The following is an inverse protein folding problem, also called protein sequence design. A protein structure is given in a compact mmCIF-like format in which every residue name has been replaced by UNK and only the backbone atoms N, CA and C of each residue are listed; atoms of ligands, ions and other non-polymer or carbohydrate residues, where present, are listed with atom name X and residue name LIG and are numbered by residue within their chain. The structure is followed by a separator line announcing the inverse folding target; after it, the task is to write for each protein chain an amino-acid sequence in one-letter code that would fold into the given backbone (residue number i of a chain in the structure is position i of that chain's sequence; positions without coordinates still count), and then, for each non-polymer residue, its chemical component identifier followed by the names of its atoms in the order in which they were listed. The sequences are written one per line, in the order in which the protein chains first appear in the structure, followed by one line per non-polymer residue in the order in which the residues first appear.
data_IF_974660421292
#
_entry.id   IF_974660421292
#
_cell.length_a   1.000
_cell.length_b   1.000
_cell.length_c   1.000
_cell.angle_alpha   90.00
_cell.angle_beta   90.00
_cell.angle_gamma   90.00
#
_symmetry.space_group_name_H-M   'P 1'
#
loop_
_entity.id
_entity.type
_entity.pdbx_description
1 polymer ?
#
# COMPACT_ATOMS: atom_id res chain seq x y z
N UNK A 1 3.43 -11.79 22.21
CA UNK A 1 2.25 -11.69 21.16
C UNK A 1 2.65 -11.07 19.95
N UNK A 2 2.94 -11.54 18.61
CA UNK A 2 3.66 -10.49 18.07
C UNK A 2 2.24 -9.14 17.84
N UNK A 3 2.73 -8.24 17.54
CA UNK A 3 2.18 -6.64 17.80
C UNK A 3 1.50 -7.28 16.14
N UNK A 4 -0.36 -6.78 16.14
CA UNK A 4 -0.80 -7.19 15.08
C UNK A 4 -0.76 -5.65 14.59
N UNK A 5 -0.31 -5.12 13.26
CA UNK A 5 -0.41 -4.06 12.50
C UNK A 5 -1.56 -3.82 11.60
N UNK A 6 -2.85 -3.42 11.78
CA UNK A 6 -3.72 -3.12 11.17
C UNK A 6 -3.83 -2.85 10.23
N UNK A 7 -2.85 -1.33 10.06
CA UNK A 7 -2.97 -0.22 8.67
C UNK A 7 -1.29 -0.11 8.47
N UNK A 8 -0.46 0.06 7.83
CA UNK A 8 1.02 0.22 7.18
C UNK A 8 0.56 1.69 6.39
N UNK A 9 1.35 2.44 6.55
CA UNK A 9 1.33 4.16 6.13
C UNK A 9 2.88 3.63 5.45
N UNK A 10 3.00 3.82 3.99
CA UNK A 10 3.98 4.68 3.02
C UNK A 10 3.96 5.49 2.82
N UNK A 11 5.27 7.12 3.46
CA UNK A 11 5.02 8.22 3.72
C UNK A 11 5.95 8.52 2.38
N UNK A 12 6.68 7.47 1.99
CA UNK A 12 7.29 7.73 0.51
C UNK A 12 7.04 6.31 -0.27
N UNK A 13 6.59 6.63 -1.57
CA UNK A 13 6.54 5.21 -2.22
C UNK A 13 7.87 4.53 -2.09
N UNK A 14 7.93 3.70 -1.99
CA UNK A 14 8.88 2.35 -2.61
C UNK A 14 9.02 2.48 -3.75
N UNK A 15 10.51 2.67 -4.19
CA UNK A 15 11.32 2.57 -5.29
C UNK A 15 11.45 1.69 -6.43
N UNK A 16 10.94 -0.03 -5.25
CA UNK A 16 10.86 -0.70 -6.49
C UNK A 16 9.42 -1.77 -5.96
N UNK A 17 8.36 -2.59 -6.64
CA UNK A 17 7.59 -3.29 -6.30
C UNK A 17 7.63 -4.55 -5.12
N UNK A 18 8.40 -5.01 -5.01
CA UNK A 18 9.07 -6.27 -4.00
C UNK A 18 8.89 -5.45 -2.80
N UNK A 19 9.52 -4.74 -2.40
CA UNK A 19 9.41 -3.30 -1.72
C UNK A 19 8.02 -3.60 -1.09
N UNK A 20 7.52 -2.87 -1.97
CA UNK A 20 5.52 -2.09 -1.94
C UNK A 20 5.03 -3.41 -1.32
N UNK A 21 5.31 -4.94 -1.77
CA UNK A 21 4.25 -6.11 -1.28
C UNK A 21 4.97 -6.54 0.30
N UNK A 22 6.32 -6.15 0.10
CA UNK A 22 7.04 -6.68 1.68
C UNK A 22 6.47 -5.31 2.89
N UNK A 23 6.03 -4.43 2.75
CA UNK A 23 5.74 -3.49 3.47
C UNK A 23 4.27 -3.86 3.85
N UNK A 24 3.47 -3.70 2.59
CA UNK A 24 2.12 -3.85 2.85
C UNK A 24 1.68 -5.16 3.66
N UNK A 25 2.29 -6.18 3.62
CA UNK A 25 2.43 -7.79 3.88
C UNK A 25 2.75 -7.81 5.19
N UNK A 26 2.95 -6.41 5.89
CA UNK A 26 2.97 -6.19 7.76
C UNK A 26 1.94 -6.62 8.24
N UNK A 27 1.06 -6.04 7.43
CA UNK A 27 -0.71 -6.37 7.47
C UNK A 27 -1.39 -7.22 7.35
N UNK A 28 -2.43 -7.57 7.43
CA UNK A 28 -3.03 -8.61 7.36
C UNK A 28 -3.27 -10.16 7.41
N UNK A 29 -2.00 -10.27 8.35
CA UNK A 29 -1.82 -11.88 8.50
C UNK A 29 -2.62 -12.73 9.15
N UNK A 30 -2.88 -13.86 8.80
CA UNK A 30 -3.59 -15.06 9.24
C UNK A 30 -4.56 -14.82 8.97
N UNK A 31 -5.37 -14.13 7.48
CA UNK A 31 -6.57 -14.25 7.15
C UNK A 31 -7.36 -13.19 7.59
N UNK A 32 -6.56 -12.27 8.47
CA UNK A 32 -7.04 -11.05 8.43
C UNK A 32 -7.02 -9.68 7.76
N UNK A 33 -7.78 -8.96 7.63
CA UNK A 33 -7.41 -7.50 6.20
C UNK A 33 -6.92 -6.37 7.26
N UNK A 34 -6.07 -6.46 6.38
CA UNK A 34 -5.51 -4.81 6.52
C UNK A 34 -5.51 -3.85 5.49
N UNK A 35 -5.33 -2.53 5.80
CA UNK A 35 -5.63 -1.30 5.13
C UNK A 35 -3.69 -1.03 5.05
N UNK A 36 -3.58 -0.45 3.56
CA UNK A 36 -1.97 0.11 3.41
C UNK A 36 -3.23 1.40 2.76
N UNK A 37 -2.17 2.97 2.62
CA UNK A 37 -2.32 3.60 2.96
C UNK A 37 -1.18 4.53 2.26
N UNK A 38 -0.86 4.62 0.70
CA UNK A 38 0.41 5.63 0.84
C UNK A 38 0.53 6.94 0.23
N UNK A 39 1.07 7.84 0.72
CA UNK A 39 1.42 9.04 0.30
C UNK A 39 2.01 9.10 -1.32
N UNK A 40 1.67 9.90 -2.21
CA UNK A 40 2.16 9.65 -3.88
C UNK A 40 2.52 10.96 -4.00
N UNK A 41 3.24 11.34 -4.52
CA UNK A 41 3.71 12.62 -5.23
C UNK A 41 3.38 12.65 -6.47
N UNK A 42 3.63 13.63 -7.31
CA UNK A 42 2.85 13.31 -8.70
C UNK A 42 4.14 13.02 -9.18
N UNK A 43 5.77 12.60 -9.04
CA UNK A 43 6.60 12.20 -10.31
C UNK A 43 6.67 10.54 -9.46
N UNK A 44 5.99 10.27 -8.69
CA UNK A 44 5.90 8.56 -8.40
C UNK A 44 4.67 7.75 -8.61
N UNK A 45 3.97 8.84 -8.99
CA UNK A 45 2.31 8.03 -9.94
C UNK A 45 2.59 6.85 -10.99
N UNK A 46 4.01 7.03 -12.03
CA UNK A 46 4.11 6.28 -12.91
C UNK A 46 4.77 5.18 -12.06
N UNK A 47 5.41 5.02 -10.98
CA UNK A 47 5.68 4.01 -10.27
C UNK A 47 4.54 3.04 -9.30
N UNK A 48 3.50 3.67 -8.83
CA UNK A 48 2.52 3.42 -8.38
C UNK A 48 1.28 2.50 -9.77
N UNK A 49 1.18 3.04 -10.45
CA UNK A 49 0.67 2.22 -12.11
C UNK A 49 1.72 1.30 -12.10
N UNK A 50 2.59 1.12 -12.50
CA UNK A 50 3.72 -0.48 -12.24
C UNK A 50 3.57 -1.29 -11.29
N UNK A 51 2.98 -0.58 -9.82
CA UNK A 51 2.80 -2.00 -9.07
C UNK A 51 1.50 -2.37 -9.50
N UNK A 52 0.59 -1.21 -9.51
CA UNK A 52 -1.09 -1.91 -9.87
C UNK A 52 -1.28 -3.12 -11.12
N UNK A 53 0.18 -2.27 -12.05
CA UNK A 53 -0.09 -3.08 -13.39
C UNK A 53 0.04 -4.75 -13.19
N UNK A 54 1.76 -4.37 -12.38
CA UNK A 54 1.98 -5.83 -12.24
C UNK A 54 1.62 -7.22 -11.22
N UNK A 55 0.67 -6.33 -9.92
CA UNK A 55 -0.06 -7.05 -9.41
C UNK A 55 -1.53 -7.40 -9.90
N UNK A 56 -1.65 -6.67 -10.86
CA UNK A 56 -3.06 -6.67 -11.60
C UNK A 56 -4.39 -6.30 -10.32
N UNK A 57 -3.27 -5.28 -9.25
CA UNK A 57 -4.11 -4.60 -8.36
C UNK A 57 -5.18 -3.63 -8.79
N UNK A 58 -5.75 -2.84 -7.97
CA UNK A 58 -6.19 -1.83 -7.58
C UNK A 58 -5.68 -1.08 -6.49
N UNK A 59 -5.05 0.23 -6.45
CA UNK A 59 -4.95 1.81 -5.54
C UNK A 59 -5.57 2.49 -5.62
N UNK A 60 -6.80 2.60 -5.33
CA UNK A 60 -7.81 4.17 -5.57
C UNK A 60 -7.38 5.15 -4.43
N UNK A 61 -7.61 6.35 -5.42
CA UNK A 61 -7.38 7.29 -4.79
C UNK A 61 -8.56 7.54 -3.58
N UNK A 62 -7.82 8.11 -2.21
CA UNK A 62 -8.80 8.13 -0.67
C UNK A 62 -9.94 8.61 -1.48
N UNK A 63 -11.20 8.25 -0.83
CA UNK A 63 -12.29 9.37 -1.47
C UNK A 63 -12.06 10.37 -0.21
N UNK A 64 -12.52 11.76 -0.43
CA UNK A 64 -12.69 12.82 0.35
C UNK A 64 -13.57 12.66 1.43
N UNK A 65 -14.56 12.15 1.36
CA UNK A 65 -15.97 11.59 2.26
C UNK A 65 -15.46 10.39 3.28
N UNK A 66 -14.26 9.61 3.31
CA UNK A 66 -13.75 8.59 4.40
C UNK A 66 -14.04 9.07 5.89
N UNK A 67 -14.32 10.28 6.13
CA UNK A 67 -14.51 10.66 7.85
C UNK A 67 -16.41 11.06 7.91
#
# INVERSE_FOLDING_TARGET
MPQEVNVVINYDLPSNRETYLHRIGRSGRFGRTGIALSFVTKEEVQALRDIEQFYATSIPELPINLM
#
